data_IF_133176795642
#
_entry.id   IF_133176795642
#
_cell.length_a   1.000
_cell.length_b   1.000
_cell.length_c   1.000
_cell.angle_alpha   90.00
_cell.angle_beta   90.00
_cell.angle_gamma   90.00
#
_symmetry.space_group_name_H-M   'P 1'
#
loop_
_entity.id
_entity.type
_entity.pdbx_description
1 polymer ?
#
# COMPACT_ATOMS: atom_id res chain seq x y z
N UNK A 1 -7.54 7.52 15.14
CA UNK A 1 -6.11 7.39 14.72
C UNK A 1 -5.11 8.26 13.88
N UNK A 2 -6.17 7.56 12.72
CA UNK A 2 -5.43 8.29 11.33
C UNK A 2 -4.79 9.92 10.86
N UNK A 3 -6.13 10.60 12.08
CA UNK A 3 -5.95 12.19 11.85
C UNK A 3 -4.62 12.55 12.48
N UNK A 4 -4.48 11.43 14.03
CA UNK A 4 -3.08 12.06 14.90
C UNK A 4 -2.00 11.73 14.32
N UNK A 5 -2.35 10.69 13.11
CA UNK A 5 -0.89 10.41 12.76
C UNK A 5 -0.86 11.19 11.64
N UNK A 6 -1.78 11.67 10.85
CA UNK A 6 -1.36 12.60 9.68
C UNK A 6 -0.75 13.97 10.26
N UNK A 7 -1.39 14.28 11.16
CA UNK A 7 -1.16 15.62 11.97
C UNK A 7 0.56 15.54 12.48
N UNK A 8 0.60 14.14 12.73
CA UNK A 8 2.12 14.08 14.06
C UNK A 8 3.24 14.35 12.90
N UNK A 9 3.10 13.45 11.40
CA UNK A 9 3.59 13.38 10.92
C UNK A 9 3.59 14.26 9.22
N UNK A 10 3.14 15.62 9.54
CA UNK A 10 2.82 16.49 8.73
C UNK A 10 2.50 16.32 7.10
N UNK A 11 1.46 14.99 7.02
CA UNK A 11 1.32 14.26 5.80
C UNK A 11 0.97 15.03 4.83
N UNK A 12 1.11 15.80 3.75
CA UNK A 12 0.47 16.44 3.08
C UNK A 12 -0.74 15.47 2.25
N UNK A 13 -0.97 14.62 2.36
CA UNK A 13 -1.73 13.74 1.40
C UNK A 13 -2.89 13.22 2.32
N UNK A 14 -4.21 12.60 1.50
CA UNK A 14 -4.87 11.38 2.56
C UNK A 14 -4.37 10.37 3.08
N UNK A 15 -5.21 10.07 3.91
CA UNK A 15 -5.03 8.49 4.27
C UNK A 15 -6.28 7.72 4.63
N UNK A 16 -6.64 6.70 3.61
CA UNK A 16 -8.03 6.15 3.45
C UNK A 16 -7.69 5.41 3.96
N UNK A 17 -9.13 4.78 4.88
CA UNK A 17 -9.36 3.61 6.13
C UNK A 17 -10.53 2.83 5.25
N UNK A 18 -9.66 1.69 5.02
CA UNK A 18 -9.75 0.54 4.44
C UNK A 18 -10.35 -0.63 5.46
N UNK A 19 -11.60 -0.28 6.28
CA UNK A 19 -12.13 -1.04 7.70
C UNK A 19 -12.60 -2.52 7.02
N UNK A 20 -12.76 -2.55 6.53
CA UNK A 20 -13.36 -4.56 5.92
C UNK A 20 -12.27 -4.78 4.62
N UNK A 21 -11.28 -4.03 4.36
CA UNK A 21 -9.95 -4.61 3.50
C UNK A 21 -10.56 -4.73 2.34
N UNK A 22 -11.61 -4.25 1.59
CA UNK A 22 -12.08 -4.36 0.38
C UNK A 22 -11.42 -3.89 -0.64
N UNK A 23 -10.65 -2.89 -0.56
CA UNK A 23 -9.50 -2.22 -1.64
C UNK A 23 -8.03 -3.23 -1.08
N UNK A 24 -7.89 -3.36 -0.23
CA UNK A 24 -6.83 -4.35 -0.05
C UNK A 24 -6.84 -5.61 -0.68
N UNK A 25 -7.96 -6.43 -0.65
CA UNK A 25 -8.30 -7.38 -1.58
C UNK A 25 -8.74 -7.29 -3.14
N UNK A 26 -9.33 -6.27 -3.19
CA UNK A 26 -9.25 -5.96 -4.82
C UNK A 26 -7.65 -5.76 -5.63
N UNK A 27 -6.86 -5.15 -4.45
CA UNK A 27 -5.80 -5.08 -5.44
C UNK A 27 -4.95 -6.15 -4.82
N UNK A 28 -5.22 -7.47 -4.23
CA UNK A 28 -4.59 -8.42 -4.22
C UNK A 28 -3.56 -8.05 -2.85
N UNK A 29 -3.47 -7.81 -2.10
CA UNK A 29 -2.70 -7.28 -1.13
C UNK A 29 -2.86 -7.56 0.61
N UNK A 30 -4.01 -8.38 0.12
CA UNK A 30 -4.55 -8.54 1.57
C UNK A 30 -4.37 -10.19 1.04
N UNK A 31 -2.83 -10.70 1.81
CA UNK A 31 -2.72 -11.99 1.89
C UNK A 31 -2.68 -12.83 2.54
N UNK A 32 -2.92 -14.52 2.89
CA UNK A 32 -2.32 -15.25 4.75
C UNK A 32 -0.58 -15.26 4.60
N UNK A 33 -0.49 -14.74 5.32
CA UNK A 33 0.65 -14.68 6.48
C UNK A 33 0.76 -15.96 7.37
N UNK A 34 1.98 -16.26 7.17
CA UNK A 34 2.47 -17.60 8.14
C UNK A 34 3.56 -17.06 9.45
N UNK A 35 3.19 -16.83 10.75
CA UNK A 35 4.08 -16.59 11.49
C UNK A 35 4.34 -17.74 12.51
N UNK A 36 5.30 -18.45 12.43
CA UNK A 36 5.75 -19.46 13.58
C UNK A 36 4.26 -20.52 13.47
N UNK A 37 4.04 -21.13 12.79
CA UNK A 37 3.27 -21.72 12.80
C UNK A 37 1.47 -21.57 12.48
N UNK A 38 1.61 -20.15 12.92
CA UNK A 38 -0.04 -19.05 12.98
C UNK A 38 -0.12 -18.49 11.47
N UNK A 39 -1.18 -19.27 11.25
CA UNK A 39 -1.54 -18.59 9.84
C UNK A 39 -2.73 -17.19 10.23
N UNK A 40 -2.57 -16.13 9.67
CA UNK A 40 -3.33 -15.13 9.98
C UNK A 40 -3.44 -13.98 7.96
N UNK A 41 -4.59 -13.29 8.10
CA UNK A 41 -4.54 -12.24 7.13
C UNK A 41 -4.01 -10.61 7.57
N UNK A 42 -2.67 -10.23 6.54
CA UNK A 42 -2.56 -9.38 6.44
C UNK A 42 -2.10 -8.62 5.37
N UNK A 43 -1.99 -7.55 5.84
CA UNK A 43 -1.81 -6.42 4.27
C UNK A 43 -0.01 -6.77 3.51
N UNK A 44 -0.10 -7.26 3.28
CA UNK A 44 1.46 -6.98 2.07
C UNK A 44 1.81 -5.33 1.70
N UNK A 45 2.98 -4.95 2.08
CA UNK A 45 3.89 -3.82 2.05
C UNK A 45 3.71 -3.82 0.28
N UNK A 46 3.02 -2.95 -0.26
CA UNK A 46 2.93 -2.67 -2.08
C UNK A 46 2.46 -1.15 -2.32
N UNK A 47 2.87 -1.36 -3.49
CA UNK A 47 2.45 0.12 -3.80
C UNK A 47 2.16 0.15 -5.11
N UNK A 48 1.25 0.87 -5.92
CA UNK A 48 1.31 1.12 -7.11
C UNK A 48 0.77 2.53 -7.97
N UNK A 49 1.18 2.81 -8.78
CA UNK A 49 1.26 3.67 -10.13
C UNK A 49 0.27 3.59 -10.52
N UNK A 50 -0.88 4.48 -10.84
CA UNK A 50 -1.92 4.73 -11.81
C UNK A 50 -2.14 5.92 -12.54
N UNK A 51 -2.51 6.05 -13.69
CA UNK A 51 -2.39 7.28 -14.69
C UNK A 51 -3.42 7.74 -14.63
N UNK A 52 -3.86 8.92 -15.44
CA UNK A 52 -5.31 9.60 -15.75
C UNK A 52 -6.27 9.18 -16.01
N UNK A 53 -5.80 7.98 -16.64
CA UNK A 53 -7.47 6.46 -17.75
C UNK A 53 -7.47 5.75 -17.10
N UNK A 54 -6.59 5.66 -15.17
CA UNK A 54 -7.33 4.82 -14.12
C UNK A 54 -6.50 3.58 -14.65
N UNK A 55 -5.36 3.20 -15.69
CA UNK A 55 -4.95 2.44 -15.73
C UNK A 55 -3.25 1.80 -14.63
N UNK A 56 -3.27 0.69 -13.93
CA UNK A 56 -2.11 0.14 -12.65
C UNK A 56 -0.54 0.16 -14.42
N UNK A 57 0.03 1.50 -14.15
CA UNK A 57 0.92 1.49 -14.88
C UNK A 57 2.41 0.66 -14.16
N UNK A 58 2.56 0.65 -13.30
CA UNK A 58 3.43 0.26 -12.01
C UNK A 58 2.78 -0.71 -10.98
N UNK A 59 3.31 -1.68 -10.47
CA UNK A 59 2.45 -2.49 -9.58
C UNK A 59 3.53 -3.65 -8.89
N UNK A 60 3.77 -2.66 -7.24
CA UNK A 60 5.31 -3.27 -6.80
C UNK A 60 4.86 -4.13 -5.58
N UNK A 61 4.65 -5.41 -4.73
CA UNK A 61 4.57 -6.09 -4.39
C UNK A 61 6.04 -6.53 -3.29
N UNK A 62 5.18 -7.30 -2.21
CA UNK A 62 6.82 -7.17 -0.99
C UNK A 62 8.02 -6.45 -1.27
N UNK A 63 7.34 -4.86 -1.43
CA UNK A 63 8.93 -3.69 -1.55
C UNK A 63 8.72 -3.33 0.06
N UNK A 64 10.63 -3.04 -0.10
CA UNK A 64 11.15 -2.64 0.95
C UNK A 64 10.67 -0.78 0.90
N UNK A 65 10.48 -0.49 2.34
CA UNK A 65 10.18 0.89 2.76
C UNK A 65 11.28 1.60 1.89
N UNK A 66 12.42 1.67 1.78
CA UNK A 66 13.41 2.82 1.01
C UNK A 66 13.48 3.01 -0.35
N UNK A 67 13.33 1.71 -0.80
CA UNK A 67 13.30 1.16 -2.38
C UNK A 67 11.54 2.18 -2.69
N UNK A 68 10.77 1.89 -2.38
CA UNK A 68 9.42 2.67 -3.03
C UNK A 68 9.31 3.67 -3.53
N UNK A 69 9.30 4.41 -2.95
CA UNK A 69 9.18 5.99 -3.80
C UNK A 69 9.96 5.44 -4.55
N UNK A 70 11.37 5.70 -4.49
CA UNK A 70 12.26 5.93 -6.06
C UNK A 70 12.06 5.03 -6.97
N UNK A 71 11.44 3.68 -6.69
CA UNK A 71 10.72 2.55 -8.17
C UNK A 71 9.85 3.64 -8.34
N UNK A 72 8.64 3.83 -7.56
CA UNK A 72 7.14 4.84 -8.05
C UNK A 72 7.83 5.96 -8.72
N UNK A 73 8.79 7.10 -8.51
CA UNK A 73 8.74 8.21 -9.23
C UNK A 73 9.32 7.54 -10.27
N UNK A 74 10.73 6.51 -10.53
CA UNK A 74 11.08 5.68 -11.87
C UNK A 74 9.74 5.96 -12.78
N UNK A 75 8.75 5.21 -12.28
CA UNK A 75 7.64 4.77 -13.40
C UNK A 75 6.82 6.06 -13.64
N UNK A 76 7.31 7.14 -12.99
CA UNK A 76 5.88 8.62 -13.43
C UNK A 76 6.83 9.05 -14.66
N UNK A 77 8.12 8.85 -14.97
CA UNK A 77 8.74 8.86 -16.30
C UNK A 77 10.02 10.76 -15.98
#
# INVERSE_FOLDING_TARGET
SHQKFKTKFNLPFTLVVDEDHAIAAAYGVWVEKSMYGKKYMGVERSHFVIDEQGVIVDAQGKVKPDDSVLKALAALG
#
